data_IF_697939988635
#
_entry.id   IF_697939988635
#
_cell.length_a   1.000
_cell.length_b   1.000
_cell.length_c   1.000
_cell.angle_alpha   90.00
_cell.angle_beta   90.00
_cell.angle_gamma   90.00
#
_symmetry.space_group_name_H-M   'P 1'
#
loop_
_entity.id
_entity.type
_entity.pdbx_description
1 polymer ?
#
# COMPACT_ATOMS: atom_id res chain seq x y z
N UNK A 1 13.01 25.66 14.18
CA UNK A 1 14.25 24.86 14.24
C UNK A 1 13.81 23.27 15.17
N UNK A 2 14.28 22.49 14.37
CA UNK A 2 14.43 20.76 15.31
C UNK A 2 15.38 21.65 16.50
N UNK A 3 15.24 20.20 17.47
CA UNK A 3 16.23 20.24 18.70
C UNK A 3 17.10 19.25 18.94
N UNK A 4 18.00 20.06 19.23
CA UNK A 4 19.60 19.20 18.86
C UNK A 4 19.48 17.39 18.89
N UNK A 5 18.72 17.19 20.00
CA UNK A 5 18.36 15.75 20.30
C UNK A 5 17.00 15.07 19.62
N UNK A 6 16.66 15.78 18.65
CA UNK A 6 15.59 15.01 17.93
C UNK A 6 16.42 14.10 17.04
N UNK A 7 15.82 12.51 16.39
CA UNK A 7 16.82 12.06 15.24
C UNK A 7 16.16 12.63 14.06
N UNK A 8 17.61 12.46 13.11
CA UNK A 8 17.39 13.10 11.97
C UNK A 8 16.66 12.38 11.21
N UNK A 9 16.34 11.14 10.97
CA UNK A 9 15.79 10.59 10.66
C UNK A 9 14.41 10.21 10.49
N UNK A 10 13.17 11.12 9.93
CA UNK A 10 11.68 11.02 9.92
C UNK A 10 10.68 9.94 9.64
N UNK A 11 11.32 9.13 9.06
CA UNK A 11 10.02 8.76 7.93
C UNK A 11 10.87 7.73 7.24
N UNK A 12 10.61 6.67 6.44
CA UNK A 12 10.76 6.19 5.53
C UNK A 12 9.20 5.90 4.72
N UNK A 13 9.47 5.58 3.50
CA UNK A 13 8.73 5.74 2.62
C UNK A 13 9.04 5.27 1.35
N UNK A 14 7.87 3.61 1.23
CA UNK A 14 8.76 3.06 0.17
C UNK A 14 7.80 3.85 -1.23
N UNK A 15 8.85 3.52 -2.10
CA UNK A 15 8.66 4.26 -3.58
C UNK A 15 8.53 3.17 -4.80
N UNK A 16 7.52 2.61 -5.26
CA UNK A 16 6.98 2.02 -6.20
C UNK A 16 7.12 2.86 -7.51
N UNK A 17 7.94 1.88 -9.00
CA UNK A 17 7.94 2.05 -9.88
C UNK A 17 6.54 1.11 -10.39
N UNK A 18 5.97 2.10 -10.97
CA UNK A 18 5.18 1.84 -11.60
C UNK A 18 4.30 1.60 -13.47
N UNK A 19 3.86 0.22 -14.06
CA UNK A 19 4.10 0.32 -15.43
C UNK A 19 2.41 1.58 -15.66
N UNK A 20 1.48 1.74 -15.03
CA UNK A 20 0.78 2.84 -15.48
C UNK A 20 0.10 3.29 -14.06
N UNK A 21 0.70 4.49 -14.23
CA UNK A 21 -0.03 4.61 -12.32
C UNK A 21 -1.56 5.19 -12.59
N UNK A 22 -2.15 5.69 -13.88
CA UNK A 22 -3.93 5.58 -13.82
C UNK A 22 -4.50 4.35 -12.89
N UNK A 23 -3.70 3.17 -13.64
CA UNK A 23 -3.67 1.86 -12.87
C UNK A 23 -4.09 1.99 -11.22
N UNK A 24 -2.50 2.23 -11.21
CA UNK A 24 -2.55 2.05 -9.89
C UNK A 24 -3.06 3.36 -8.94
N UNK A 25 -3.21 4.29 -9.48
CA UNK A 25 -4.35 5.17 -8.57
C UNK A 25 -6.01 4.65 -8.67
N UNK A 26 -6.54 4.21 -9.27
CA UNK A 26 -7.31 3.17 -9.21
C UNK A 26 -7.52 2.28 -7.89
N UNK A 27 -6.47 1.75 -8.07
CA UNK A 27 -5.94 0.93 -6.57
C UNK A 27 -5.93 1.57 -5.50
N UNK A 28 -5.06 2.43 -5.66
CA UNK A 28 -4.71 3.46 -4.25
C UNK A 28 -5.52 4.28 -3.83
N UNK A 29 -5.96 5.08 -4.36
CA UNK A 29 -7.34 6.31 -4.31
C UNK A 29 -8.24 5.78 -4.53
N UNK A 30 -9.22 5.20 -5.23
CA UNK A 30 -10.27 4.31 -5.10
C UNK A 30 -9.88 3.48 -4.33
N UNK A 31 -9.94 2.03 -4.73
CA UNK A 31 -10.21 1.29 -4.18
C UNK A 31 -9.60 1.37 -2.11
N UNK A 32 -8.52 1.75 -2.21
CA UNK A 32 -7.51 1.39 -0.35
C UNK A 32 -7.95 2.41 0.49
N UNK A 33 -8.50 3.49 -0.52
CA UNK A 33 -8.43 4.86 0.31
C UNK A 33 -7.42 6.06 0.62
N UNK A 34 -6.06 5.54 -0.32
CA UNK A 34 -5.47 7.15 -0.36
C UNK A 34 -5.37 8.18 -0.61
N UNK A 35 -4.95 9.22 -0.47
CA UNK A 35 -5.34 10.40 -0.97
C UNK A 35 -3.82 10.80 -1.24
N UNK A 36 -4.24 11.50 -2.94
CA UNK A 36 -2.67 12.27 -3.20
C UNK A 36 -2.82 13.72 -2.91
N UNK A 37 -1.74 13.97 -2.41
CA UNK A 37 -1.52 15.23 -1.64
C UNK A 37 -0.30 15.84 -2.45
N UNK A 38 0.65 15.14 -3.29
CA UNK A 38 1.46 15.71 -3.81
C UNK A 38 1.48 15.42 -5.33
N UNK A 39 1.81 15.57 -6.35
CA UNK A 39 2.20 15.37 -7.88
C UNK A 39 3.50 16.36 -8.61
N UNK A 40 3.35 15.38 -9.48
CA UNK A 40 4.87 16.24 -10.23
C UNK A 40 4.06 15.64 -11.80
N UNK A 41 3.89 16.77 -12.98
CA UNK A 41 3.18 16.61 -14.53
C UNK A 41 4.32 16.66 -14.75
N UNK A 42 4.71 16.17 -16.05
CA UNK A 42 5.52 16.21 -17.05
C UNK A 42 5.06 16.51 -18.25
N UNK A 43 4.89 17.78 -19.25
CA UNK A 43 4.13 17.40 -20.72
C UNK A 43 2.88 16.88 -20.55
N UNK A 44 1.98 17.31 -19.70
CA UNK A 44 0.72 17.17 -19.44
C UNK A 44 0.61 15.53 -18.79
N UNK A 45 1.32 14.98 -18.78
CA UNK A 45 1.62 13.72 -18.12
C UNK A 45 1.54 13.42 -16.07
N UNK A 46 0.97 13.12 -15.91
CA UNK A 46 1.60 12.96 -14.03
C UNK A 46 2.36 11.57 -14.71
N UNK A 47 3.70 12.01 -13.33
CA UNK A 47 4.83 11.18 -13.40
C UNK A 47 4.71 10.41 -12.09
N UNK A 48 4.80 11.15 -11.55
CA UNK A 48 4.86 11.20 -10.00
C UNK A 48 4.10 11.35 -9.05
N UNK A 49 3.55 10.78 -7.88
CA UNK A 49 2.71 11.35 -7.30
C UNK A 49 3.11 11.03 -5.79
N UNK A 50 2.68 11.84 -4.15
CA UNK A 50 2.61 10.85 -3.13
C UNK A 50 1.62 10.60 -2.43
N UNK A 51 1.27 9.59 -2.01
CA UNK A 51 -0.14 9.02 -1.51
C UNK A 51 0.35 8.66 0.02
N UNK A 52 -0.88 9.30 0.32
CA UNK A 52 -0.96 8.94 2.13
C UNK A 52 -2.35 8.49 2.73
N UNK A 53 -2.06 7.22 3.59
CA UNK A 53 -3.36 6.80 4.58
C UNK A 53 -3.26 7.05 5.90
N UNK A 54 -3.65 7.81 6.58
CA UNK A 54 -3.37 7.79 8.01
C UNK A 54 -2.51 8.19 7.87
N UNK A 55 -1.37 8.22 8.96
CA UNK A 55 0.05 7.94 8.70
C UNK A 55 1.18 7.46 8.36
N UNK A 56 0.66 6.57 7.21
CA UNK A 56 1.47 5.74 6.56
C UNK A 56 1.44 7.12 4.59
N UNK A 57 2.63 6.52 4.32
CA UNK A 57 2.45 7.52 2.85
C UNK A 57 3.59 6.83 1.99
N UNK A 58 3.24 6.65 0.32
CA UNK A 58 4.01 6.10 -0.18
C UNK A 58 3.99 6.93 -1.84
N UNK A 59 5.26 6.90 -2.59
CA UNK A 59 5.07 7.19 -3.79
C UNK A 59 4.96 6.35 -5.30
N UNK A 60 4.43 6.87 -5.72
CA UNK A 60 4.51 5.84 -7.16
C UNK A 60 5.15 6.93 -8.19
N UNK A 61 5.69 5.94 -9.14
CA UNK A 61 6.37 7.49 -10.27
C UNK A 61 6.16 5.97 -11.47
N UNK A 62 5.86 6.36 -12.59
CA UNK A 62 5.48 5.54 -13.77
C UNK A 62 6.91 5.62 -14.44
N UNK A 63 7.38 3.97 -15.01
CA UNK A 63 8.31 3.85 -15.62
C UNK A 63 8.33 4.63 -16.78
N UNK A 64 10.18 4.84 -16.87
CA UNK A 64 10.31 5.23 -18.02
C UNK A 64 9.89 4.19 -19.18
N UNK A 65 9.06 4.30 -20.77
CA UNK A 65 8.94 3.38 -21.64
C UNK A 65 10.20 2.16 -22.19
N UNK A 66 11.13 2.78 -21.88
CA UNK A 66 12.53 2.10 -22.13
C UNK A 66 12.67 1.39 -21.49
N UNK A 67 12.67 1.41 -19.96
CA UNK A 67 13.70 0.47 -18.89
C UNK A 67 11.93 0.04 -18.23
N UNK A 68 10.88 -0.12 -18.78
CA UNK A 68 9.93 -1.21 -17.91
C UNK A 68 10.86 -2.82 -17.75
N UNK A 69 11.03 -2.82 -16.48
CA UNK A 69 11.76 -4.24 -15.71
C UNK A 69 11.07 -5.32 -16.43
N UNK A 70 11.37 -6.36 -16.70
CA UNK A 70 10.90 -7.61 -17.18
C UNK A 70 10.63 -8.84 -16.24
N UNK A 71 11.11 -8.54 -15.22
CA UNK A 71 11.31 -9.16 -13.81
C UNK A 71 10.29 -9.15 -13.12
N UNK A 72 9.82 -9.50 -12.09
CA UNK A 72 8.44 -9.66 -11.22
C UNK A 72 8.65 -8.48 -10.02
N UNK A 73 8.13 -7.32 -9.83
CA UNK A 73 8.10 -6.18 -9.32
C UNK A 73 7.71 -6.44 -7.47
N UNK A 74 8.70 -6.32 -6.83
CA UNK A 74 8.16 -6.43 -5.28
C UNK A 74 8.42 -7.98 -5.21
N UNK A 75 9.05 -8.42 -5.57
CA UNK A 75 9.57 -9.79 -4.84
C UNK A 75 10.12 -9.95 -3.65
N UNK A 76 10.10 -10.31 -2.91
CA UNK A 76 10.88 -10.49 -1.86
C UNK A 76 10.79 -9.39 -0.29
N UNK A 77 10.01 -8.68 -0.83
CA UNK A 77 9.31 -7.04 -0.01
C UNK A 77 7.78 -7.34 -0.24
N UNK A 78 7.32 -6.92 1.41
CA UNK A 78 5.98 -6.54 1.54
C UNK A 78 6.18 -5.18 2.49
N UNK A 79 5.08 -4.51 2.06
CA UNK A 79 4.91 -3.50 2.73
C UNK A 79 3.69 -3.86 4.20
N UNK A 80 4.40 -3.72 5.55
CA UNK A 80 3.29 -4.01 6.58
C UNK A 80 2.71 -2.33 7.74
N UNK A 81 1.28 -2.70 7.24
CA UNK A 81 0.49 -1.63 7.49
C UNK A 81 -0.16 -2.13 8.98
N UNK A 82 0.49 -1.15 10.25
CA UNK A 82 -0.02 -0.85 11.00
C UNK A 82 -1.24 -0.51 11.16
N UNK A 83 -2.17 -1.14 11.33
CA UNK A 83 -3.84 -0.62 11.60
C UNK A 83 -4.61 -0.96 12.58
N UNK A 84 -6.07 0.03 12.79
CA UNK A 84 -6.65 -1.02 13.91
C UNK A 84 -7.64 -1.94 13.49
N UNK A 85 -7.80 -2.08 12.31
CA UNK A 85 -8.92 -3.43 12.19
C UNK A 85 -8.60 -3.76 10.84
N UNK A 86 -7.71 -4.94 10.20
CA UNK A 86 -7.57 -5.10 8.87
C UNK A 86 -8.52 -5.76 8.55
N UNK A 87 -9.37 -6.47 8.92
CA UNK A 87 -10.70 -6.94 8.60
C UNK A 87 -11.88 -5.88 7.76
N UNK A 88 -11.72 -4.78 8.90
CA UNK A 88 -12.37 -3.36 8.43
C UNK A 88 -11.88 -3.04 6.91
N UNK A 89 -10.66 -3.29 6.93
CA UNK A 89 -9.77 -2.22 5.53
C UNK A 89 -10.07 -3.81 4.48
N UNK A 90 -10.14 -4.87 4.43
CA UNK A 90 -11.08 -5.76 3.35
C UNK A 90 -12.10 -5.65 3.04
N UNK A 91 -12.97 -5.84 4.34
CA UNK A 91 -14.53 -5.03 3.77
C UNK A 91 -14.62 -4.44 2.88
N UNK A 92 -14.24 -2.84 3.14
CA UNK A 92 -14.60 -1.60 2.79
C UNK A 92 -13.54 -1.50 1.16
N UNK A 93 -12.20 -2.41 0.99
CA UNK A 93 -11.97 -3.39 -0.04
C UNK A 93 -12.12 -3.77 -1.27
N UNK A 94 -12.94 -4.33 -1.25
CA UNK A 94 -13.23 -5.87 -1.44
C UNK A 94 -15.04 -4.86 -2.22
N UNK A 95 -15.64 -4.01 -1.12
CA UNK A 95 -16.60 -3.01 -1.81
C UNK A 95 -16.31 -2.62 -2.96
N UNK A 96 -15.31 -1.73 -3.00
CA UNK A 96 -14.82 -1.43 -4.24
C UNK A 96 -14.12 -1.54 -4.96
N UNK A 97 -14.44 -3.21 -5.26
CA UNK A 97 -13.82 -4.22 -6.29
C UNK A 97 -12.49 -4.38 -6.13
N UNK A 98 -11.41 -4.21 -5.06
CA UNK A 98 -10.69 -4.63 -5.07
C UNK A 98 -10.80 -6.36 -4.33
N UNK A 99 -9.68 -6.82 -5.64
CA UNK A 99 -9.58 -8.76 -5.07
C UNK A 99 -8.76 -8.70 -3.62
N UNK A 100 -9.37 -9.54 -3.15
CA UNK A 100 -8.38 -9.98 -1.62
C UNK A 100 -8.38 -11.10 -1.52
N UNK A 101 -7.62 -11.83 -0.99
CA UNK A 101 -7.68 -13.61 -0.03
C UNK A 101 -8.20 -12.93 1.21
N UNK A 102 -8.93 -14.10 1.95
CA UNK A 102 -9.54 -13.69 3.26
C UNK A 102 -8.87 -13.71 4.39
N UNK A 103 -8.78 -12.25 5.19
CA UNK A 103 -8.07 -12.07 6.20
C UNK A 103 -8.01 -13.46 6.84
N UNK A 104 -6.52 -13.72 7.45
CA UNK A 104 -5.74 -15.18 8.14
C UNK A 104 -5.58 -14.23 9.59
N UNK A 105 -5.64 -14.84 10.39
CA UNK A 105 -4.47 -14.99 11.94
C UNK A 105 -3.31 -15.14 11.78
N UNK A 106 -2.11 -14.80 12.01
CA UNK A 106 -1.04 -14.93 12.10
C UNK A 106 0.32 -13.79 13.09
N UNK A 107 0.52 -14.31 13.93
CA UNK A 107 1.71 -13.72 14.89
C UNK A 107 0.42 -12.96 15.77
N UNK A 108 -0.31 -13.13 16.44
CA UNK A 108 -1.57 -13.09 17.29
C UNK A 108 -1.86 -11.41 16.44
N UNK A 109 -2.27 -10.89 15.15
CA UNK A 109 -2.97 -10.36 14.27
C UNK A 109 -3.34 -10.69 12.88
N UNK A 110 -4.90 -10.46 13.08
CA UNK A 110 -5.78 -10.47 11.56
C UNK A 110 -4.87 -9.85 10.73
N UNK A 111 -4.73 -10.37 9.36
CA UNK A 111 -3.51 -9.80 8.36
C UNK A 111 -4.74 -9.77 7.56
N UNK A 112 -4.68 -9.04 6.69
CA UNK A 112 -5.57 -8.41 5.36
C UNK A 112 -4.38 -8.45 4.12
N UNK A 113 -4.16 -9.06 3.18
CA UNK A 113 -2.77 -8.92 2.10
C UNK A 113 -3.75 -8.26 0.77
N UNK A 114 -3.11 -7.56 0.06
CA UNK A 114 -3.39 -7.18 -1.59
C UNK A 114 -1.94 -7.15 -1.97
N UNK A 115 -2.11 -7.33 -3.64
CA UNK A 115 -1.23 -7.16 -4.39
C UNK A 115 -1.70 -5.70 -5.29
N UNK A 116 -0.96 -5.40 -5.34
CA UNK A 116 -1.30 -3.64 -6.48
C UNK A 116 -1.27 -4.51 -7.58
N UNK A 117 -1.53 -3.42 -9.28
CA UNK A 117 -1.01 -3.85 -10.32
C UNK A 117 0.01 -4.32 -11.19
N UNK A 118 1.04 -3.79 -10.01
CA UNK A 118 2.44 -4.38 -10.71
C UNK A 118 2.44 -5.52 -9.60
N UNK A 119 2.09 -5.75 -8.74
CA UNK A 119 2.22 -7.31 -7.88
C UNK A 119 3.04 -6.53 -6.34
N UNK A 120 3.35 -5.94 -6.44
CA UNK A 120 3.79 -4.81 -5.05
C UNK A 120 2.90 -5.20 -3.72
N UNK A 121 3.43 -6.24 -2.90
CA UNK A 121 2.69 -6.77 -1.56
C UNK A 121 2.58 -5.79 -0.89
N UNK A 122 0.99 -5.84 -0.20
CA UNK A 122 0.89 -5.14 0.82
C UNK A 122 0.04 -5.85 2.09
N UNK A 123 0.24 -5.73 3.27
CA UNK A 123 -0.66 -6.35 4.20
C UNK A 123 -0.75 -5.30 5.20
N UNK A 124 -2.17 -5.38 5.75
CA UNK A 124 -2.77 -4.36 6.80
C UNK A 124 -3.11 -5.52 7.90
N UNK A 125 -2.46 -5.22 9.57
CA UNK A 125 -2.28 -5.83 10.06
C UNK A 125 -3.08 -4.87 11.61
N UNK A 126 -3.58 -6.07 12.46
CA UNK A 126 -4.42 -5.25 13.20
C UNK A 126 -4.48 -6.82 14.58
N UNK A 127 -3.93 -6.34 15.93
CA UNK A 127 -4.12 -7.14 17.21
C UNK A 127 -5.36 -7.96 17.45
N UNK A 128 -5.32 -9.26 16.91
CA UNK A 128 -6.80 -10.42 18.08
C UNK A 128 -6.38 -10.89 18.38
N UNK A 129 -6.82 -11.56 19.35
CA UNK A 129 -7.29 -12.58 20.34
C UNK A 129 -7.45 -13.78 19.75
N UNK A 130 -8.24 -13.83 18.25
CA UNK A 130 -8.42 -15.28 17.58
C UNK A 130 -7.29 -16.24 17.61
N UNK A 131 -7.87 -16.82 17.64
CA UNK A 131 -6.28 -18.35 17.49
C UNK A 131 -5.38 -18.44 16.21
N UNK A 132 -4.41 -18.34 16.25
CA UNK A 132 -3.45 -18.57 15.42
C UNK A 132 -4.35 -19.45 13.88
N UNK A 133 -3.98 -18.82 12.62
CA UNK A 133 -4.62 -19.59 11.18
C UNK A 133 -6.00 -19.63 10.95
N UNK A 134 -6.80 -18.91 12.20
CA UNK A 134 -7.94 -18.42 11.77
C UNK A 134 -8.44 -17.89 10.58
N UNK A 135 -9.27 -18.32 9.90
CA UNK A 135 -9.61 -17.78 8.79
C UNK A 135 -11.28 -16.51 8.57
N UNK A 136 -11.27 -15.64 8.34
CA UNK A 136 -12.44 -14.81 7.99
C UNK A 136 -13.70 -15.61 7.53
N UNK A 137 -14.81 -15.31 8.31
CA UNK A 137 -16.00 -15.58 7.58
C UNK A 137 -16.58 -14.79 7.64
N UNK A 138 -17.14 -13.99 6.34
CA UNK A 138 -17.72 -13.32 5.52
C UNK A 138 -19.30 -13.47 6.27
#
# INVERSE_FOLDING_TARGET
MPAENQPNVQQAVPFFRVANIHLSLRFYVDGLGFTMTKKWIDEGKLRWCWLELGAAAIMLQEHHPDKIPVARLGDGVSICFQCRNAVAIYREATSRGISACLPFVGNAMWVTVFCDPDGYKLDFESPTDAPEESIYTP
#
